data_IF_533143710573
#
_entry.id   IF_533143710573
#
_cell.length_a   1.000
_cell.length_b   1.000
_cell.length_c   1.000
_cell.angle_alpha   90.00
_cell.angle_beta   90.00
_cell.angle_gamma   90.00
#
_symmetry.space_group_name_H-M   'P 1'
#
loop_
_entity.id
_entity.type
_entity.pdbx_description
1 polymer ?
#
# COMPACT_ATOMS: atom_id res chain seq x y z
N UNK A 1 9.38 37.22 6.61
CA UNK A 1 9.39 36.50 5.21
C UNK A 1 9.24 34.63 5.55
N UNK A 2 7.82 34.32 5.69
CA UNK A 2 7.60 32.92 6.16
C UNK A 2 8.09 31.56 4.58
N UNK A 3 9.16 31.04 4.89
CA UNK A 3 9.38 29.63 4.48
C UNK A 3 8.68 28.87 5.36
N UNK A 4 7.73 28.20 4.27
CA UNK A 4 6.94 27.51 4.63
C UNK A 4 7.87 26.08 4.14
N UNK A 5 8.40 25.29 5.43
CA UNK A 5 8.49 24.44 5.17
C UNK A 5 7.66 23.04 4.98
N UNK A 6 7.77 23.26 3.39
CA UNK A 6 7.23 21.61 3.26
C UNK A 6 7.58 20.72 3.59
N UNK A 7 8.00 20.20 4.82
CA UNK A 7 7.97 19.19 5.56
C UNK A 7 7.84 18.03 4.10
N UNK A 8 8.63 17.60 3.47
CA UNK A 8 7.97 16.75 2.32
C UNK A 8 7.97 15.37 2.93
N UNK A 9 7.31 15.19 3.17
CA UNK A 9 6.56 14.03 3.91
C UNK A 9 7.22 12.69 3.25
N UNK A 10 8.45 12.14 3.49
CA UNK A 10 9.42 10.68 2.63
C UNK A 10 8.69 9.77 2.86
N UNK A 11 8.78 8.60 1.37
CA UNK A 11 8.36 7.02 1.72
C UNK A 11 8.79 6.31 2.82
N UNK A 12 7.91 5.54 3.11
CA UNK A 12 8.54 4.83 4.59
C UNK A 12 8.96 3.79 3.78
N UNK A 13 10.17 3.01 4.18
CA UNK A 13 10.50 1.79 4.16
C UNK A 13 11.14 1.30 4.95
N UNK A 14 10.30 0.28 5.07
CA UNK A 14 10.63 -1.02 6.39
C UNK A 14 11.10 -2.59 5.99
N UNK A 15 11.66 -3.15 6.83
CA UNK A 15 11.61 -4.64 6.88
C UNK A 15 11.72 -5.47 7.64
N UNK A 16 11.56 -6.65 7.38
CA UNK A 16 11.21 -7.46 9.02
C UNK A 16 12.29 -9.01 9.04
N UNK A 17 12.40 -9.74 10.30
CA UNK A 17 13.13 -10.35 10.25
C UNK A 17 13.03 -11.40 9.37
N UNK A 18 11.98 -12.00 8.76
CA UNK A 18 12.04 -12.91 7.28
C UNK A 18 12.17 -12.04 6.05
N UNK A 19 11.68 -10.59 5.94
CA UNK A 19 11.93 -9.55 4.83
C UNK A 19 13.24 -8.74 5.12
N UNK A 20 14.67 -9.67 4.98
CA UNK A 20 15.57 -8.78 4.95
C UNK A 20 16.37 -8.12 4.24
N UNK A 21 15.46 -7.36 3.20
CA UNK A 21 15.44 -6.18 2.46
C UNK A 21 14.42 -5.44 2.72
N UNK A 22 14.99 -4.28 2.48
CA UNK A 22 13.98 -2.47 2.64
C UNK A 22 13.00 -2.66 1.42
N UNK A 23 11.27 -3.00 1.92
CA UNK A 23 10.54 -2.84 1.10
C UNK A 23 9.49 -1.69 1.80
N UNK A 24 8.29 -1.08 0.75
CA UNK A 24 7.54 -0.31 1.24
C UNK A 24 6.17 -0.91 0.84
N UNK A 25 5.22 -0.05 1.22
CA UNK A 25 3.72 -0.59 1.53
C UNK A 25 2.86 0.56 0.15
N UNK A 26 2.27 -0.23 -0.75
CA UNK A 26 1.84 0.36 -1.80
C UNK A 26 0.44 -0.16 -1.97
N UNK A 27 -0.78 0.51 -2.12
CA UNK A 27 -1.94 0.80 -2.13
C UNK A 27 -2.34 0.92 -3.75
N UNK A 28 -3.13 -0.26 -4.16
CA UNK A 28 -4.02 0.08 -5.26
C UNK A 28 -5.40 0.00 -5.10
N UNK A 29 -6.63 0.99 -4.97
CA UNK A 29 -7.95 0.98 -4.89
C UNK A 29 -7.95 0.69 -3.46
N UNK A 30 -8.48 -0.82 -3.49
CA UNK A 30 -8.86 -1.78 -1.95
C UNK A 30 -7.41 -2.85 -1.79
N UNK A 31 -6.86 -3.11 -2.84
CA UNK A 31 -5.79 -3.61 -2.67
C UNK A 31 -4.31 -3.24 -2.38
N UNK A 32 -3.86 -4.22 -0.99
CA UNK A 32 -2.48 -3.50 -0.81
C UNK A 32 -1.45 -4.92 -0.80
N UNK A 33 -0.16 -4.19 -0.96
CA UNK A 33 0.74 -4.81 -1.79
C UNK A 33 1.97 -4.44 -0.94
N UNK A 34 2.99 -5.47 -1.06
CA UNK A 34 4.70 -5.18 -0.30
C UNK A 34 5.35 -4.68 -1.77
N UNK A 35 6.02 -4.10 -1.73
CA UNK A 35 6.64 -3.56 -3.15
C UNK A 35 8.51 -3.20 -2.76
N UNK A 36 9.29 -3.61 -3.72
CA UNK A 36 10.80 -2.96 -3.52
C UNK A 36 10.23 -1.32 -3.30
N UNK A 37 11.04 -0.56 -2.89
CA UNK A 37 10.99 0.93 -2.91
C UNK A 37 11.98 1.44 -3.90
N UNK A 38 12.23 1.01 -4.63
CA UNK A 38 13.30 1.51 -5.63
C UNK A 38 13.53 0.53 -6.76
N UNK A 39 13.80 0.91 -8.26
CA UNK A 39 14.71 0.13 -9.40
C UNK A 39 15.56 -0.42 -8.72
N UNK A 40 16.15 -1.48 -8.41
CA UNK A 40 17.50 -1.75 -8.33
C UNK A 40 17.62 -2.73 -9.67
N UNK A 41 17.65 -1.93 -11.09
CA UNK A 41 18.49 -3.17 -11.79
C UNK A 41 17.81 -4.13 -12.81
N UNK A 42 16.20 -4.41 -12.08
CA UNK A 42 15.54 -5.20 -12.72
C UNK A 42 15.26 -4.77 -14.07
N UNK A 43 15.68 -4.84 -15.05
CA UNK A 43 14.69 -5.14 -16.60
C UNK A 43 13.47 -5.86 -16.20
N UNK A 44 12.18 -4.91 -16.72
CA UNK A 44 10.78 -5.09 -16.78
C UNK A 44 10.13 -5.18 -15.37
N UNK A 45 9.84 -3.97 -15.10
CA UNK A 45 8.26 -3.20 -15.03
C UNK A 45 7.57 -3.50 -13.99
N UNK A 46 7.85 -4.83 -13.45
CA UNK A 46 7.24 -5.21 -11.92
C UNK A 46 7.85 -5.81 -10.62
N UNK A 47 8.00 -5.08 -10.08
CA UNK A 47 8.44 -5.42 -8.25
C UNK A 47 7.58 -5.33 -7.18
N UNK A 48 6.54 -6.46 -7.35
CA UNK A 48 5.79 -6.65 -6.42
C UNK A 48 6.44 -7.86 -5.94
N UNK A 49 6.84 -7.54 -4.63
CA UNK A 49 7.15 -8.55 -3.48
C UNK A 49 6.15 -9.30 -2.86
N UNK A 50 4.70 -9.37 -2.34
CA UNK A 50 3.82 -9.96 -2.40
C UNK A 50 2.21 -9.07 -2.14
N UNK A 51 1.45 -9.41 -2.31
CA UNK A 51 0.20 -8.93 -2.21
C UNK A 51 -0.37 -9.04 -0.65
N UNK A 52 -1.21 -8.51 -0.28
CA UNK A 52 -1.20 -8.35 1.46
C UNK A 52 -3.03 -8.69 1.24
N UNK A 53 -4.11 -8.51 0.49
CA UNK A 53 -5.18 -9.06 0.55
C UNK A 53 -5.65 -9.53 -0.74
N UNK A 54 -7.00 -10.07 -0.61
CA UNK A 54 -7.61 -10.40 -1.60
C UNK A 54 -9.56 -9.57 -1.51
N UNK A 55 -9.43 -8.25 -1.83
CA UNK A 55 -11.15 -8.10 -1.23
C UNK A 55 -11.42 -8.75 -2.27
N UNK A 56 -12.89 -8.75 -1.71
CA UNK A 56 -14.46 -9.65 -1.90
C UNK A 56 -15.03 -8.68 -2.10
N UNK A 57 -15.87 -8.76 -3.13
CA UNK A 57 -17.07 -7.33 -3.66
C UNK A 57 -17.99 -7.31 -2.50
N UNK A 58 -17.90 -7.82 -1.11
CA UNK A 58 -18.85 -7.33 -0.10
C UNK A 58 -18.19 -7.00 0.83
N UNK A 59 -16.46 -6.40 0.50
CA UNK A 59 -16.24 -5.96 1.58
C UNK A 59 -15.83 -4.32 1.31
N UNK A 60 -16.02 -3.89 2.55
CA UNK A 60 -16.03 -2.21 2.79
C UNK A 60 -14.93 -1.77 2.16
N UNK A 61 -14.84 -0.35 1.32
CA UNK A 61 -13.83 0.54 1.12
C UNK A 61 -12.40 0.06 1.94
N UNK A 62 -11.10 0.06 1.93
CA UNK A 62 -9.89 -0.01 2.61
C UNK A 62 -10.01 1.99 2.84
N UNK A 63 -10.54 2.67 1.96
CA UNK A 63 -10.89 3.88 3.00
C UNK A 63 -10.55 4.45 4.22
N UNK A 64 -10.09 5.14 5.15
CA UNK A 64 -10.15 5.66 6.30
C UNK A 64 -11.99 5.98 6.55
N UNK A 65 -12.20 4.64 7.90
CA UNK A 65 -13.33 5.34 7.87
C UNK A 65 -13.65 6.87 8.55
N UNK A 66 -14.36 7.05 8.61
CA UNK A 66 -14.78 8.86 9.39
C UNK A 66 -14.32 9.24 10.68
N UNK A 67 -13.69 8.21 11.42
CA UNK A 67 -13.49 8.18 12.74
C UNK A 67 -12.29 7.79 13.14
N UNK A 68 -11.80 7.54 11.91
CA UNK A 68 -10.52 6.84 12.30
C UNK A 68 -9.12 7.58 10.86
N UNK A 69 -8.25 8.19 11.09
CA UNK A 69 -7.01 8.47 10.02
C UNK A 69 -6.47 7.71 9.26
N UNK A 70 -6.98 6.29 9.74
CA UNK A 70 -5.67 4.83 9.24
C UNK A 70 -6.50 3.98 8.32
N UNK A 71 -6.18 3.66 7.19
CA UNK A 71 -6.83 2.52 6.08
C UNK A 71 -6.60 0.98 7.17
N UNK A 72 -7.36 0.30 6.52
CA UNK A 72 -7.83 -0.85 7.20
C UNK A 72 -8.10 -1.65 5.94
N UNK A 73 -7.74 -3.15 6.01
CA UNK A 73 -8.09 -3.92 5.38
C UNK A 73 -7.79 -5.82 5.70
N UNK A 74 -8.53 -6.23 5.21
CA UNK A 74 -8.51 -7.84 5.94
C UNK A 74 -7.16 -8.55 5.20
N UNK A 75 -5.76 -8.98 6.02
CA UNK A 75 -5.29 -9.39 5.51
C UNK A 75 -5.34 -11.08 5.06
N UNK A 76 -4.51 -11.19 4.15
CA UNK A 76 -4.56 -12.74 3.60
C UNK A 76 -3.05 -12.85 3.94
N UNK A 77 -3.27 -14.28 4.73
CA UNK A 77 -1.94 -14.03 4.68
C UNK A 77 -1.09 -15.49 3.72
N UNK A 78 0.33 -14.97 3.95
CA UNK A 78 0.81 -15.81 2.60
C UNK A 78 1.99 -16.52 2.86
N UNK A 79 2.65 -17.21 2.43
CA UNK A 79 4.20 -18.56 2.77
C UNK A 79 4.69 -17.08 3.36
N UNK A 80 5.21 -16.28 2.12
CA UNK A 80 6.34 -14.85 2.44
C UNK A 80 5.85 -14.06 3.17
N UNK A 81 4.15 -13.80 4.04
CA UNK A 81 4.41 -12.91 5.11
C UNK A 81 3.23 -12.71 5.79
N UNK A 82 2.98 -12.94 6.21
CA UNK A 82 2.54 -13.47 8.04
C UNK A 82 2.13 -12.04 8.87
N UNK A 83 0.88 -12.23 9.62
CA UNK A 83 0.74 -11.20 10.11
C UNK A 83 1.51 -10.97 11.53
N UNK A 84 2.08 -11.92 12.01
CA UNK A 84 3.20 -11.67 12.61
C UNK A 84 4.60 -11.17 12.79
N UNK A 85 5.08 -11.30 10.69
CA UNK A 85 6.31 -10.49 10.18
C UNK A 85 5.71 -9.08 10.09
N UNK A 86 4.48 -8.45 9.83
CA UNK A 86 4.21 -7.40 9.62
C UNK A 86 3.92 -6.34 11.02
N UNK A 87 3.99 -7.01 12.02
CA UNK A 87 4.04 -6.57 14.04
C UNK A 87 4.95 -6.40 13.93
N UNK A 88 6.02 -6.84 13.25
CA UNK A 88 7.48 -6.77 14.29
C UNK A 88 7.76 -6.08 12.85
N UNK A 89 7.39 -5.29 11.85
CA UNK A 89 8.21 -4.14 10.57
C UNK A 89 8.70 -3.19 11.63
N UNK A 90 9.56 -2.67 10.97
CA UNK A 90 10.59 -1.55 11.46
C UNK A 90 11.06 -0.67 10.36
N UNK A 91 10.65 -0.01 10.78
CA UNK A 91 9.31 1.25 11.39
C UNK A 91 8.38 0.31 11.31
N UNK A 92 6.88 0.74 12.68
CA UNK A 92 5.83 0.19 12.56
C UNK A 92 5.09 0.16 11.23
N UNK A 93 4.42 -0.46 10.62
CA UNK A 93 3.14 0.02 9.09
C UNK A 93 1.96 -0.09 9.64
N UNK A 94 1.95 -1.58 10.42
CA UNK A 94 0.43 -2.03 11.23
C UNK A 94 0.31 -2.29 12.33
N UNK A 95 -1.61 -2.24 12.56
CA UNK A 95 -1.58 -2.67 13.88
C UNK A 95 -2.71 -3.69 13.41
N UNK A 96 -2.96 -4.79 14.53
CA UNK A 96 -4.00 -5.36 14.50
C UNK A 96 -4.93 -5.35 15.24
N UNK A 97 -6.22 -4.87 14.43
CA UNK A 97 -8.00 -4.44 15.07
C UNK A 97 -8.39 -5.25 16.30
N UNK A 98 -7.72 -6.71 16.65
CA UNK A 98 -8.48 -7.48 16.79
C UNK A 98 -9.91 -8.36 16.21
N UNK A 99 -10.48 -7.69 15.02
CA UNK A 99 -11.83 -8.03 14.40
C UNK A 99 -10.60 -9.28 13.38
N UNK A 100 -11.29 -10.32 13.54
CA UNK A 100 -10.97 -11.49 12.13
C UNK A 100 -12.49 -11.68 10.94
N UNK A 101 -12.29 -12.15 10.16
CA UNK A 101 -13.17 -13.11 9.54
C UNK A 101 -12.87 -13.88 8.86
N UNK A 102 -13.38 -14.83 8.43
CA UNK A 102 -13.60 -16.47 7.95
C UNK A 102 -13.95 -16.35 6.76
N UNK A 103 -12.94 -16.41 5.50
CA UNK A 103 -13.29 -17.21 4.32
C UNK A 103 -12.73 -17.98 3.42
N UNK A 104 -13.94 -18.46 2.58
CA UNK A 104 -13.90 -19.51 2.23
C UNK A 104 -13.28 -19.35 0.84
N UNK A 105 -12.13 -19.86 0.21
CA UNK A 105 -10.94 -20.22 -0.73
C UNK A 105 -11.19 -21.48 -1.32
N UNK A 106 -11.38 -21.68 -2.37
CA UNK A 106 -11.89 -23.00 -2.68
C UNK A 106 -11.96 -23.54 -2.21
N UNK A 107 -11.63 -24.80 -1.24
CA UNK A 107 -12.26 -25.89 -0.39
C UNK A 107 -11.75 -25.61 1.01
N UNK A 108 -10.53 -24.64 1.17
CA UNK A 108 -10.43 -23.83 2.37
C UNK A 108 -11.21 -23.45 3.04
N UNK A 109 -11.08 -23.28 4.15
CA UNK A 109 -11.48 -21.78 5.42
C UNK A 109 -10.36 -21.02 5.65
N UNK A 110 -10.07 -19.80 5.28
CA UNK A 110 -9.29 -18.93 6.10
C UNK A 110 -9.43 -17.92 6.73
N UNK A 111 -9.05 -18.09 7.78
CA UNK A 111 -9.05 -16.83 8.58
C UNK A 111 -8.78 -14.94 8.16
N UNK A 112 -9.06 -14.28 8.24
CA UNK A 112 -8.49 -13.13 8.10
C UNK A 112 -8.55 -12.09 8.60
N UNK A 113 -7.38 -11.50 9.46
CA UNK A 113 -7.45 -10.33 10.37
C UNK A 113 -7.63 -9.44 9.56
N UNK A 114 -8.50 -8.69 10.40
CA UNK A 114 -8.12 -7.03 9.91
C UNK A 114 -7.14 -6.39 10.38
N UNK A 115 -6.54 -5.69 9.84
CA UNK A 115 -5.13 -4.73 9.93
C UNK A 115 -5.41 -3.18 9.29
N UNK A 116 -4.44 -2.33 10.65
CA UNK A 116 -4.92 -0.81 10.56
C UNK A 116 -3.78 -0.59 9.92
N UNK A 117 -3.52 0.29 8.81
CA UNK A 117 -1.97 1.09 8.28
C UNK A 117 -1.81 2.19 9.27
N UNK A 118 -0.70 2.41 9.45
CA UNK A 118 -0.01 2.91 10.76
C UNK A 118 0.54 4.07 9.59
N UNK A 119 0.39 3.94 8.59
CA UNK A 119 1.22 5.07 7.33
C UNK A 119 0.18 5.63 7.04
N UNK A 120 0.36 7.35 6.74
CA UNK A 120 -0.57 8.27 5.75
C UNK A 120 -0.21 7.62 4.01
N UNK A 121 -1.05 8.22 3.40
CA UNK A 121 -1.12 8.28 1.95
C UNK A 121 0.22 8.59 1.66
N UNK A 122 0.73 9.06 1.77
CA UNK A 122 1.80 10.47 1.44
C UNK A 122 3.01 9.77 1.95
N UNK A 123 2.89 8.95 2.75
CA UNK A 123 4.21 7.72 3.27
C UNK A 123 4.44 6.29 2.53
N UNK A 124 3.18 5.95 2.11
CA UNK A 124 3.18 5.17 1.15
C UNK A 124 3.97 5.20 -0.23
N UNK A 125 4.03 3.99 -1.01
CA UNK A 125 5.36 3.81 -1.99
C UNK A 125 4.07 4.58 -3.42
N UNK A 126 4.59 5.78 -4.04
CA UNK A 126 3.72 6.33 -4.66
C UNK A 126 4.23 5.83 -6.21
N UNK A 127 3.70 4.65 -6.21
CA UNK A 127 4.17 4.30 -7.98
C UNK A 127 2.48 3.92 -8.40
N UNK A 128 3.14 4.36 -10.12
CA UNK A 128 1.12 4.24 -10.35
C UNK A 128 0.82 2.92 -10.26
N UNK A 129 -0.49 2.56 -10.04
CA UNK A 129 -1.33 1.54 -10.40
C UNK A 129 -1.41 0.88 -11.80
N UNK A 130 -1.25 2.31 -12.45
CA UNK A 130 -1.68 1.83 -14.41
C UNK A 130 -0.57 1.46 -14.72
N UNK A 131 0.87 2.73 -15.01
CA UNK A 131 1.69 2.64 -15.55
C UNK A 131 3.02 1.73 -15.24
N UNK A 132 2.73 1.66 -13.52
CA UNK A 132 3.93 1.24 -12.82
C UNK A 132 5.40 2.03 -12.98
N UNK A 133 5.27 3.46 -12.88
CA UNK A 133 6.08 4.36 -12.96
C UNK A 133 6.20 4.89 -11.21
N UNK A 134 7.66 4.83 -11.15
CA UNK A 134 7.47 5.59 -10.14
C UNK A 134 7.66 7.40 -9.81
N UNK A 135 7.62 7.86 -8.84
CA UNK A 135 7.20 9.54 -8.71
C UNK A 135 8.33 10.07 -9.01
N UNK A 136 9.67 9.88 -9.06
CA UNK A 136 10.90 10.50 -9.24
C UNK A 136 10.82 10.23 -11.04
N UNK A 137 10.13 8.83 -11.18
CA UNK A 137 10.52 9.33 -12.92
C UNK A 137 9.81 10.13 -13.94
N UNK A 138 9.10 10.87 -13.13
CA UNK A 138 8.42 11.90 -14.05
C UNK A 138 8.98 13.39 -14.36
N UNK A 139 9.50 14.01 -15.56
CA UNK A 139 10.19 15.21 -15.36
C UNK A 139 8.94 16.35 -14.93
N UNK A 140 10.17 16.95 -14.40
CA UNK A 140 9.54 19.10 -13.97
C UNK A 140 7.78 18.58 -12.97
N UNK A 141 7.83 18.30 -11.87
CA UNK A 141 7.04 19.00 -10.79
C UNK A 141 5.41 18.26 -11.19
N UNK A 142 5.32 17.56 -12.20
CA UNK A 142 3.73 17.21 -12.61
C UNK A 142 3.46 16.26 -11.53
N UNK A 143 2.95 16.87 -10.45
CA UNK A 143 2.22 16.38 -9.55
C UNK A 143 1.31 15.26 -9.59
N UNK A 144 1.18 14.37 -9.94
CA UNK A 144 0.49 13.68 -9.00
C UNK A 144 -0.48 13.49 -8.30
N UNK A 145 -1.77 13.58 -9.37
CA UNK A 145 -3.39 13.89 -9.23
C UNK A 145 -3.76 12.82 -8.39
N UNK A 146 -4.34 12.95 -7.38
CA UNK A 146 -4.83 11.74 -6.87
C UNK A 146 -6.72 11.79 -8.59
N UNK A 147 -6.47 10.46 -9.08
CA UNK A 147 -7.11 9.97 -10.17
C UNK A 147 -8.34 9.58 -9.02
N UNK A 148 -9.64 10.21 -8.60
CA UNK A 148 -10.64 9.91 -8.16
C UNK A 148 -11.57 9.52 -9.42
N UNK A 149 -11.44 8.24 -10.39
CA UNK A 149 -12.57 8.17 -10.83
C UNK A 149 -13.89 7.89 -9.95
N UNK A 150 -15.01 8.75 -10.43
CA UNK A 150 -16.42 8.11 -9.65
C UNK A 150 -16.93 6.75 -8.81
N UNK A 151 -16.55 7.30 -7.53
CA UNK A 151 -16.81 6.48 -6.42
C UNK A 151 -15.84 5.96 -6.17
N UNK A 152 -14.73 5.58 -6.77
CA UNK A 152 -13.71 4.41 -6.16
C UNK A 152 -12.69 5.12 -5.80
N UNK A 153 -12.13 5.06 -4.36
CA UNK A 153 -10.65 5.36 -3.88
C UNK A 153 -9.54 5.25 -4.64
N UNK A 154 -9.56 5.11 -5.71
CA UNK A 154 -8.65 4.80 -6.75
C UNK A 154 -7.16 5.59 -6.64
N UNK A 155 -6.38 5.48 -5.69
CA UNK A 155 -5.14 5.86 -5.31
C UNK A 155 -4.27 5.86 -7.04
N UNK A 156 -4.24 6.71 -7.93
CA UNK A 156 -3.27 6.63 -9.21
C UNK A 156 -2.47 8.02 -8.66
N UNK A 157 -1.55 7.91 -9.45
CA UNK A 157 -0.18 8.64 -10.01
C UNK A 157 -0.12 8.43 -11.25
N UNK A 158 -0.32 9.31 -11.77
CA UNK A 158 0.24 8.81 -13.47
C UNK A 158 0.61 10.50 -13.73
N UNK A 159 1.67 10.84 -14.37
CA UNK A 159 2.08 11.80 -15.59
C UNK A 159 1.39 11.92 -17.14
N UNK A 160 0.56 11.39 -17.22
CA UNK A 160 0.48 11.37 -18.67
C UNK A 160 -0.89 12.94 -19.18
N UNK A 161 -0.04 14.07 -19.51
CA UNK A 161 -0.31 15.31 -20.24
C UNK A 161 -0.69 14.50 -21.56
N UNK A 162 -1.15 13.76 -21.88
CA UNK A 162 -1.50 13.01 -23.58
C UNK A 162 -2.30 12.25 -23.34
N UNK A 163 -3.51 12.71 -23.60
CA UNK A 163 -4.45 12.26 -24.60
C UNK A 163 -6.14 13.61 -24.73
#
# INVERSE_FOLDING_TARGET
>A
MNTNDKTQTRLVSFSTPVIRIQVALHRRCDRWYIVYPRAYGMADGWKLFAPLNEPQPSDSSTAPPKQSLHHRFWLRECPSVTLTDLLVATPPIVKATGTTRRVKVEDKEIEEPQVEVLLNDEQLCQRCAYCGCWEYSYPGETRHEKVAQRGEDGIYWCGVSVF
#
